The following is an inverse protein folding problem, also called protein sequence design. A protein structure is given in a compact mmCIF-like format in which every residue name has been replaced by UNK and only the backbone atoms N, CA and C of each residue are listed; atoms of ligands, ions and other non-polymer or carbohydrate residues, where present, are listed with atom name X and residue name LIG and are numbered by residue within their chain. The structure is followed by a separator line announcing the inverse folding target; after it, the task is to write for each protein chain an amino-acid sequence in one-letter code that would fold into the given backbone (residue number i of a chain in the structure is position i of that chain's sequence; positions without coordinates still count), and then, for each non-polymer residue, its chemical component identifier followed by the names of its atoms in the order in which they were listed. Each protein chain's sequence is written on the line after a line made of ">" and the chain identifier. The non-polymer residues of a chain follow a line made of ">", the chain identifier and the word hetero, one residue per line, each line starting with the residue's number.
data_IF_789922453998
#
_entry.id   IF_789922453998
#
_cell.length_a   1.000
_cell.length_b   1.000
_cell.length_c   1.000
_cell.angle_alpha   90.00
_cell.angle_beta   90.00
_cell.angle_gamma   90.00
#
_symmetry.space_group_name_H-M   'P 1'
#
loop_
_entity.id
_entity.type
_entity.pdbx_description
1 polymer ?
#
# COMPACT_ATOMS: atom_id res chain seq x y z
N UNK A 1 1.66 10.85 -1.34
CA UNK A 1 0.07 10.39 -0.91
C UNK A 1 0.18 10.87 1.06
N UNK A 2 -0.61 11.65 1.70
CA UNK A 2 -0.02 12.58 2.58
C UNK A 2 -1.08 12.08 3.63
N UNK A 3 -1.40 10.44 3.43
CA UNK A 3 -2.68 10.18 4.36
C UNK A 3 -2.22 9.48 5.87
N UNK A 4 -2.90 9.23 7.25
CA UNK A 4 -2.59 8.34 7.81
C UNK A 4 -2.93 6.78 7.84
N UNK A 5 -1.86 6.29 8.42
CA UNK A 5 -2.59 4.34 8.50
C UNK A 5 -3.83 4.29 8.80
N UNK A 6 -4.90 3.35 8.53
CA UNK A 6 -5.83 2.40 8.99
C UNK A 6 -5.49 1.36 9.86
N UNK A 7 -4.68 1.30 9.60
CA UNK A 7 -4.05 -0.55 9.94
C UNK A 7 -2.47 -0.48 10.43
N UNK A 8 -2.08 -1.17 11.13
CA UNK A 8 -0.48 -1.62 11.15
C UNK A 8 0.40 -2.34 10.40
N UNK A 9 0.90 -1.04 9.55
CA UNK A 9 2.31 -1.69 8.50
C UNK A 9 2.67 -3.22 8.47
N UNK A 10 2.91 -3.54 10.13
CA UNK A 10 3.66 -4.48 10.40
C UNK A 10 2.74 -5.92 11.85
N UNK A 11 2.80 -6.12 11.67
CA UNK A 11 2.10 -7.12 13.49
C UNK A 11 2.75 -6.93 14.06
N UNK A 12 2.36 -6.73 15.31
CA UNK A 12 2.81 -6.58 16.54
C UNK A 12 3.22 -5.27 16.40
N UNK A 13 3.83 -3.97 15.84
CA UNK A 13 3.85 -2.91 16.04
C UNK A 13 3.29 -2.26 16.55
N UNK A 14 4.14 -1.63 17.77
CA UNK A 14 3.71 -0.64 18.57
C UNK A 14 2.87 0.22 18.19
N UNK A 15 1.82 1.05 18.77
CA UNK A 15 0.79 2.16 18.13
C UNK A 15 1.23 3.59 18.18
N UNK A 16 2.79 3.72 19.03
CA UNK A 16 2.84 5.21 19.32
C UNK A 16 4.16 5.19 17.72
N UNK A 17 4.73 4.02 17.00
CA UNK A 17 5.24 4.12 16.18
C UNK A 17 4.47 4.36 15.00
N UNK A 18 3.62 4.06 14.52
CA UNK A 18 2.49 4.12 13.75
C UNK A 18 1.11 5.07 13.32
N UNK A 19 0.62 4.74 14.72
CA UNK A 19 -0.50 5.52 15.18
C UNK A 19 -0.45 6.79 14.80
N UNK A 20 -1.15 7.44 13.80
CA UNK A 20 -0.98 8.76 13.92
C UNK A 20 0.11 9.35 13.04
N UNK A 21 0.77 8.71 12.52
CA UNK A 21 2.45 8.91 11.85
C UNK A 21 1.48 9.60 10.37
N UNK A 22 2.07 10.17 9.65
CA UNK A 22 1.77 10.00 7.57
C UNK A 22 2.73 8.62 6.94
N UNK A 23 1.73 8.38 5.72
CA UNK A 23 2.48 7.62 5.33
C UNK A 23 3.55 7.53 4.46
N UNK A 24 3.92 8.95 4.26
CA UNK A 24 5.13 9.69 3.05
C UNK A 24 5.89 9.59 4.26
N UNK A 25 6.29 9.31 5.87
CA UNK A 25 7.04 9.02 6.20
C UNK A 25 8.16 7.84 5.83
N UNK A 26 7.05 7.02 5.67
CA UNK A 26 7.89 5.64 5.46
C UNK A 26 8.19 5.54 4.00
N UNK A 27 7.32 5.86 3.00
CA UNK A 27 7.11 5.74 1.73
C UNK A 27 7.34 7.33 0.52
N UNK A 28 8.32 6.46 0.41
CA UNK A 28 8.52 7.59 -1.34
C UNK A 28 7.51 7.55 -2.12
N UNK A 29 7.15 8.60 -2.29
CA UNK A 29 5.63 8.81 -3.44
C UNK A 29 6.63 8.65 -5.26
N UNK A 30 7.38 7.54 -5.21
CA UNK A 30 7.73 7.72 -6.95
C UNK A 30 6.42 7.73 -7.82
N UNK A 31 6.59 7.55 -9.29
CA UNK A 31 5.78 6.79 -9.82
C UNK A 31 6.41 5.40 -10.18
N UNK A 32 7.47 5.65 -10.56
CA UNK A 32 8.64 4.40 -10.91
C UNK A 32 8.36 2.91 -9.73
N UNK A 33 9.05 3.53 -8.65
CA UNK A 33 8.22 2.84 -6.99
C UNK A 33 7.33 2.48 -6.84
N UNK A 34 5.94 3.27 -7.49
CA UNK A 34 4.60 2.78 -6.99
C UNK A 34 4.21 1.85 -8.32
N UNK A 35 4.75 1.90 -9.39
CA UNK A 35 4.71 0.74 -10.49
C UNK A 35 5.06 -0.72 -9.69
N UNK A 36 6.36 -0.93 -9.69
CA UNK A 36 6.96 -1.97 -9.18
C UNK A 36 6.33 -2.58 -8.08
N UNK A 37 5.61 -1.95 -7.06
CA UNK A 37 4.67 -1.79 -5.59
C UNK A 37 3.40 -2.58 -6.23
N UNK A 38 3.09 -2.17 -7.65
CA UNK A 38 1.58 -2.27 -7.95
C UNK A 38 1.47 -3.53 -8.57
N UNK A 39 2.60 -3.89 -9.50
CA UNK A 39 3.08 -4.98 -10.06
C UNK A 39 3.27 -6.26 -9.10
N UNK A 40 3.46 -5.67 -8.01
CA UNK A 40 3.40 -6.85 -6.74
C UNK A 40 1.73 -7.13 -6.31
N UNK A 41 0.63 -5.93 -6.32
CA UNK A 41 -0.55 -6.61 -6.04
C UNK A 41 -1.48 -6.89 -7.45
N UNK A 42 -1.02 -6.75 -8.48
CA UNK A 42 -1.59 -7.19 -10.12
C UNK A 42 -0.93 -9.02 -9.96
N UNK A 43 0.21 -9.02 -9.41
CA UNK A 43 0.20 -10.98 -9.83
C UNK A 43 0.48 -11.69 -9.13
N UNK A 44 0.15 -11.47 -7.50
CA UNK A 44 -0.22 -12.05 -6.19
C UNK A 44 -1.50 -12.20 -6.13
N UNK A 45 -1.65 -13.73 -5.91
CA UNK A 45 -3.14 -14.49 -5.25
C UNK A 45 -4.10 -13.72 -4.93
N UNK A 46 -5.46 -13.69 -4.94
CA UNK A 46 -6.67 -13.02 -4.56
C UNK A 46 -6.60 -12.88 -3.20
N UNK A 47 -6.02 -13.93 -2.19
CA UNK A 47 -6.11 -14.07 -1.04
C UNK A 47 -4.57 -13.03 -0.38
N UNK A 48 -3.80 -12.40 -1.17
CA UNK A 48 -2.75 -11.49 -0.78
C UNK A 48 -3.94 -10.10 -0.77
N UNK A 49 -4.66 -9.93 -1.60
CA UNK A 49 -5.86 -8.84 -1.53
C UNK A 49 -6.12 -8.56 -0.47
N UNK A 50 -6.64 -9.60 0.63
CA UNK A 50 -7.25 -9.86 1.89
C UNK A 50 -6.31 -9.27 2.87
N UNK A 51 -5.23 -9.14 2.83
CA UNK A 51 -4.29 -8.35 3.36
C UNK A 51 -4.67 -7.23 4.24
N UNK A 52 -4.54 -6.53 5.24
CA UNK A 52 -4.90 -5.42 5.23
C UNK A 52 -3.55 -4.15 4.81
N UNK A 53 -3.91 -3.57 4.61
CA UNK A 53 -2.52 -2.36 4.00
C UNK A 53 -3.18 -0.92 4.67
N UNK A 54 -2.12 -0.33 5.26
CA UNK A 54 -2.35 0.58 6.02
C UNK A 54 -3.24 1.64 5.38
N UNK A 55 -3.38 1.99 3.87
CA UNK A 55 -3.97 2.90 3.05
C UNK A 55 -5.58 2.28 2.72
N UNK A 56 -5.66 1.09 3.21
CA UNK A 56 -7.05 0.12 2.95
C UNK A 56 -6.49 -0.46 1.88
N UNK A 57 -7.92 -1.67 1.70
CA UNK A 57 -7.97 -2.66 0.44
C UNK A 57 -7.80 -1.74 -0.97
N UNK A 58 -9.06 -0.82 -1.31
CA UNK A 58 -9.17 0.08 -2.31
C UNK A 58 -7.95 0.40 -2.83
N UNK A 59 -7.20 1.06 -2.12
CA UNK A 59 -5.41 1.60 -2.19
C UNK A 59 -5.13 0.70 -3.60
N UNK A 60 -4.91 -0.77 -2.73
CA UNK A 60 -3.67 -1.62 -2.97
C UNK A 60 -4.96 -2.27 -4.66
N UNK A 61 -6.24 -2.08 -4.63
CA UNK A 61 -6.60 -2.64 -5.73
C UNK A 61 -6.53 -1.63 -7.07
N UNK A 62 -6.63 -0.37 -6.78
CA UNK A 62 -6.22 0.63 -7.73
C UNK A 62 -5.13 0.41 -8.13
N UNK A 63 -4.04 0.61 -7.07
CA UNK A 63 -2.68 0.17 -7.96
C UNK A 63 -2.75 -0.99 -8.85
N UNK A 64 -3.02 -2.21 -8.04
CA UNK A 64 -3.13 -3.87 -8.74
C UNK A 64 -3.76 -3.24 -10.44
N UNK A 65 -4.94 -2.33 -10.69
CA UNK A 65 -5.51 -2.44 -11.78
C UNK A 65 -4.84 -1.30 -13.02
N UNK A 66 -4.19 -0.07 -11.98
CA UNK A 66 -3.20 0.30 -12.63
C UNK A 66 -1.99 0.18 -12.84
N UNK A 67 -1.55 -0.60 -12.59
CA UNK A 67 -0.04 -1.67 -12.95
C UNK A 67 -0.68 -2.32 -14.20
N UNK A 68 -1.68 -3.52 -14.26
CA UNK A 68 -2.61 -4.32 -15.16
C UNK A 68 -2.67 -3.13 -16.48
N UNK A 69 -2.94 -1.96 -16.67
CA UNK A 69 -3.38 -1.01 -17.46
C UNK A 69 -1.41 -0.69 -17.90
N UNK A 70 -0.56 -1.34 -17.05
CA UNK A 70 0.96 -0.62 -17.62
C UNK A 70 1.48 0.64 -17.01
N UNK A 71 1.02 0.73 -15.68
CA UNK A 71 1.12 2.04 -14.98
C UNK A 71 1.12 2.85 -15.57
N UNK A 72 -0.07 3.51 -16.51
CA UNK A 72 -0.64 4.97 -16.65
C UNK A 72 -2.55 4.54 -16.82
#
# INVERSE_FOLDING_TARGET
>A
IRSKPLFSPVEGLDKSVWEGKHCDGCHEWDEARLCEQAKNFAANDASVLRLQHPLGTRFKVALAKWAQGGCK
#
